data_IF_017067365548
#
_entry.id   IF_017067365548
#
_cell.length_a   1.000
_cell.length_b   1.000
_cell.length_c   1.000
_cell.angle_alpha   90.00
_cell.angle_beta   90.00
_cell.angle_gamma   90.00
#
_symmetry.space_group_name_H-M   'P 1'
#
loop_
_entity.id
_entity.type
_entity.pdbx_description
1 polymer ?
#
# COMPACT_ATOMS: atom_id res chain seq x y z
N UNK A 1 4.21 27.05 -68.60
CA UNK A 1 5.48 26.34 -68.75
C UNK A 1 5.24 25.49 -67.30
N UNK A 2 6.14 24.48 -67.10
CA UNK A 2 5.52 22.93 -66.48
C UNK A 2 5.07 22.50 -64.94
N UNK A 3 4.19 21.88 -64.55
CA UNK A 3 4.19 21.41 -63.57
C UNK A 3 5.28 20.42 -63.02
N UNK A 4 5.49 20.17 -61.66
CA UNK A 4 6.27 19.31 -60.99
C UNK A 4 6.34 18.78 -59.41
N UNK A 5 5.50 18.01 -58.61
CA UNK A 5 5.52 17.76 -57.71
C UNK A 5 6.30 16.88 -56.88
N UNK A 6 7.14 16.86 -56.22
CA UNK A 6 7.56 15.78 -55.50
C UNK A 6 7.90 16.17 -53.87
N UNK A 7 7.61 14.65 -52.64
CA UNK A 7 7.74 14.50 -51.61
C UNK A 7 8.66 13.93 -51.37
N UNK A 8 9.55 14.47 -50.22
CA UNK A 8 10.40 13.38 -49.58
C UNK A 8 10.71 14.19 -47.92
N UNK A 9 10.49 13.96 -47.02
CA UNK A 9 11.00 12.82 -45.74
C UNK A 9 12.26 12.76 -45.75
N UNK A 10 12.51 13.45 -44.51
CA UNK A 10 13.74 12.50 -44.15
C UNK A 10 14.13 13.02 -42.57
N UNK A 11 13.76 12.83 -41.27
CA UNK A 11 13.35 13.51 -39.70
C UNK A 11 15.26 13.02 -39.31
N UNK A 12 15.34 13.86 -38.87
CA UNK A 12 17.37 13.64 -37.80
C UNK A 12 17.19 12.35 -36.90
N UNK A 13 18.33 11.80 -38.08
CA UNK A 13 18.57 10.45 -36.71
C UNK A 13 18.37 10.30 -34.90
N UNK A 14 17.29 10.02 -34.85
CA UNK A 14 17.59 9.29 -33.54
C UNK A 14 18.14 8.17 -33.25
N UNK A 15 19.85 8.55 -33.55
CA UNK A 15 20.71 7.57 -32.86
C UNK A 15 21.31 7.99 -31.46
N UNK A 16 20.62 7.27 -30.31
CA UNK A 16 21.10 7.12 -29.17
C UNK A 16 20.25 6.14 -28.35
N UNK A 17 19.91 5.47 -28.71
CA UNK A 17 18.99 4.17 -28.12
C UNK A 17 20.34 2.93 -27.81
N UNK A 18 21.02 3.12 -27.11
CA UNK A 18 21.55 2.25 -25.96
C UNK A 18 21.64 2.38 -24.57
N UNK A 19 20.06 2.25 -23.89
CA UNK A 19 20.24 1.73 -22.79
C UNK A 19 19.34 0.67 -22.80
N UNK A 20 20.81 -0.52 -22.23
CA UNK A 20 20.57 -1.55 -22.28
C UNK A 20 19.56 -1.92 -21.54
N UNK A 21 18.29 -3.55 -21.54
CA UNK A 21 17.51 -3.65 -20.54
C UNK A 21 18.33 -4.49 -19.30
N UNK A 22 19.09 -3.80 -18.44
CA UNK A 22 19.44 -4.70 -17.82
C UNK A 22 20.61 -3.77 -16.43
N UNK A 23 20.17 -2.89 -15.26
CA UNK A 23 20.47 -2.63 -14.22
C UNK A 23 19.68 -1.60 -13.81
N UNK A 24 18.60 -1.72 -13.38
CA UNK A 24 17.94 -1.25 -12.52
C UNK A 24 18.44 -1.99 -10.96
N UNK A 25 19.81 -1.45 -10.50
CA UNK A 25 20.09 -1.60 -8.97
C UNK A 25 19.20 -1.42 -8.05
N UNK A 26 17.77 -2.13 -8.03
CA UNK A 26 17.49 -2.62 -6.72
C UNK A 26 18.12 -2.99 -5.41
N UNK A 27 19.20 -2.20 -5.51
CA UNK A 27 19.82 -1.99 -4.07
C UNK A 27 18.69 -1.87 -3.07
N UNK A 28 17.72 -2.70 -2.86
CA UNK A 28 16.86 -2.68 -1.81
C UNK A 28 17.36 -2.31 -0.63
N UNK A 29 16.93 -1.20 0.38
CA UNK A 29 17.53 -0.80 1.78
C UNK A 29 17.42 -2.70 2.27
N UNK A 30 18.63 -3.39 3.16
CA UNK A 30 18.47 -4.61 3.36
C UNK A 30 17.03 -4.83 4.41
N UNK A 31 16.25 -5.49 4.51
CA UNK A 31 14.89 -5.30 5.41
C UNK A 31 14.96 -5.03 6.71
N UNK A 32 16.09 -5.91 7.53
CA UNK A 32 16.57 -5.60 8.73
C UNK A 32 16.68 -4.30 8.98
N UNK A 33 17.29 -3.19 8.16
CA UNK A 33 17.90 -1.70 8.25
C UNK A 33 16.72 -1.03 7.60
N UNK A 34 15.36 -0.87 7.54
CA UNK A 34 14.72 -0.21 7.07
C UNK A 34 13.15 0.02 7.66
N UNK A 35 13.43 -0.61 9.03
CA UNK A 35 12.02 -1.16 9.95
C UNK A 35 10.83 -1.73 9.28
N UNK A 36 10.80 -2.84 8.48
CA UNK A 36 10.08 -3.64 7.87
C UNK A 36 9.55 -4.98 8.64
N UNK A 37 10.26 -4.82 9.70
CA UNK A 37 9.16 -5.98 10.94
C UNK A 37 8.44 -5.17 11.68
N UNK A 38 8.74 -3.88 11.95
CA UNK A 38 7.99 -3.12 13.19
C UNK A 38 6.58 -2.82 11.87
N UNK A 39 6.71 -2.35 10.54
CA UNK A 39 5.43 -2.38 10.20
C UNK A 39 4.32 -3.46 9.69
N UNK A 40 5.45 -4.56 9.72
CA UNK A 40 4.63 -5.94 10.03
C UNK A 40 3.80 -6.23 11.29
N UNK A 41 4.83 -6.07 12.52
CA UNK A 41 4.19 -5.79 13.33
C UNK A 41 2.83 -4.78 14.06
N UNK A 42 3.07 -4.22 13.21
CA UNK A 42 1.47 -2.83 13.50
C UNK A 42 0.70 -3.44 12.20
N UNK A 43 0.91 -3.86 11.50
CA UNK A 43 -0.01 -4.74 10.43
C UNK A 43 -0.89 -5.85 11.25
N UNK A 44 0.12 -6.49 11.92
CA UNK A 44 -0.66 -7.61 12.73
C UNK A 44 -1.28 -7.79 14.17
N UNK A 45 -0.75 -6.38 14.63
CA UNK A 45 -1.69 -5.74 15.65
C UNK A 45 -3.09 -5.36 14.92
N UNK A 46 -3.28 -5.08 14.36
CA UNK A 46 -4.36 -4.18 14.02
C UNK A 46 -4.94 -5.47 13.08
N UNK A 47 -4.60 -6.39 12.58
CA UNK A 47 -5.50 -8.02 11.93
C UNK A 47 -5.58 -8.54 13.41
N UNK A 48 -5.37 -8.40 14.24
CA UNK A 48 -5.59 -9.28 15.46
C UNK A 48 -6.29 -8.53 16.06
N UNK A 49 -6.43 -7.12 16.52
CA UNK A 49 -7.60 -6.34 17.44
C UNK A 49 -8.68 -6.51 16.14
N UNK A 50 -8.42 -6.12 15.21
CA UNK A 50 -9.95 -6.10 14.27
C UNK A 50 -10.85 -7.37 14.08
N UNK A 51 -10.08 -8.24 14.61
CA UNK A 51 -10.38 -9.77 14.84
C UNK A 51 -11.41 -10.13 15.64
N UNK A 52 -11.27 -9.01 17.33
CA UNK A 52 -12.07 -8.92 18.08
C UNK A 52 -13.48 -8.63 17.89
N UNK A 53 -14.45 -9.09 18.98
CA UNK A 53 -15.45 -8.60 19.28
C UNK A 53 -15.74 -7.00 19.44
N UNK A 54 -16.57 -6.29 19.01
CA UNK A 54 -16.55 -5.05 19.34
C UNK A 54 -17.44 -4.83 20.76
N UNK A 55 -16.88 -4.60 21.83
CA UNK A 55 -18.00 -4.65 23.04
C UNK A 55 -19.01 -3.33 23.68
N UNK A 56 -18.63 -2.14 22.74
CA UNK A 56 -19.38 -0.83 22.67
C UNK A 56 -18.79 -0.09 21.65
N UNK A 57 -19.81 0.90 21.51
CA UNK A 57 -18.99 2.41 20.56
C UNK A 57 -17.97 3.01 21.00
N UNK A 58 -17.98 3.30 22.04
CA UNK A 58 -16.90 4.06 22.36
C UNK A 58 -16.05 3.51 22.69
N UNK A 59 -15.45 2.13 22.55
CA UNK A 59 -14.22 1.34 22.57
C UNK A 59 -14.01 1.23 20.96
N UNK A 60 -14.95 0.80 20.40
CA UNK A 60 -14.73 0.73 19.09
C UNK A 60 -14.17 1.54 17.99
N UNK A 61 -14.89 3.04 18.45
CA UNK A 61 -14.04 4.67 17.94
C UNK A 61 -12.71 4.67 18.32
N UNK A 62 -12.33 4.15 19.65
CA UNK A 62 -10.78 4.52 19.79
C UNK A 62 -10.04 3.66 19.62
N UNK A 63 -10.39 2.20 19.29
CA UNK A 63 -9.68 1.34 18.32
C UNK A 63 -9.85 1.48 17.20
N UNK A 64 -10.97 2.36 16.46
CA UNK A 64 -11.11 2.74 14.86
C UNK A 64 -9.72 3.42 14.85
N UNK A 65 -9.59 4.72 15.65
CA UNK A 65 -8.21 5.57 15.75
C UNK A 65 -7.09 4.64 15.70
N UNK A 66 -6.56 4.36 16.52
CA UNK A 66 -5.69 3.08 16.67
C UNK A 66 -5.33 2.66 15.61
N UNK A 67 -6.74 1.77 14.61
CA UNK A 67 -6.46 1.33 13.40
C UNK A 67 -5.75 1.80 12.42
N UNK A 68 -6.48 3.18 12.14
CA UNK A 68 -5.87 3.98 11.45
C UNK A 68 -4.42 4.59 11.55
N UNK A 69 -4.12 4.90 12.69
CA UNK A 69 -2.95 5.06 12.90
C UNK A 69 -1.57 4.54 12.93
N UNK A 70 -1.85 2.78 13.32
CA UNK A 70 -1.57 2.16 12.99
C UNK A 70 -1.11 1.71 11.78
N UNK A 71 -2.16 1.22 10.34
CA UNK A 71 -1.95 1.36 9.34
C UNK A 71 -1.36 2.28 8.38
N UNK A 72 -1.50 3.25 8.82
CA UNK A 72 -0.85 4.35 8.25
C UNK A 72 0.90 4.55 8.76
N UNK A 73 0.80 4.14 9.70
CA UNK A 73 2.66 3.70 10.15
C UNK A 73 3.32 2.79 9.61
N UNK A 74 2.40 1.95 9.09
CA UNK A 74 3.12 0.74 8.46
C UNK A 74 3.20 0.88 7.04
N UNK A 75 2.18 1.61 6.62
CA UNK A 75 2.49 2.12 5.29
C UNK A 75 3.31 3.05 4.79
N UNK A 76 3.73 3.74 5.98
CA UNK A 76 4.78 4.79 5.46
C UNK A 76 6.59 3.90 5.76
N UNK A 77 6.36 3.21 6.91
CA UNK A 77 7.38 1.89 6.69
C UNK A 77 7.61 1.39 5.47
N UNK A 78 6.21 0.59 5.18
CA UNK A 78 6.57 -0.04 4.00
C UNK A 78 7.12 0.64 2.76
N UNK A 79 6.35 1.62 2.25
CA UNK A 79 7.16 2.77 1.73
C UNK A 79 8.31 3.04 1.44
N UNK A 80 8.98 3.79 3.07
CA UNK A 80 10.10 3.91 3.02
C UNK A 80 11.43 3.32 2.77
N UNK A 81 11.00 1.48 2.90
CA UNK A 81 11.56 0.02 2.56
C UNK A 81 11.49 -0.05 1.15
N UNK A 82 10.94 0.79 0.05
CA UNK A 82 10.64 0.41 -1.20
C UNK A 82 9.47 -0.44 -1.45
N UNK A 83 8.67 -0.86 -0.40
CA UNK A 83 7.94 -1.90 -0.51
C UNK A 83 6.30 -1.10 -1.23
N UNK A 84 6.54 -0.49 -2.31
CA UNK A 84 5.11 0.10 -2.98
C UNK A 84 3.97 -0.26 -2.53
N UNK A 85 3.86 -1.80 -3.27
CA UNK A 85 2.61 -2.80 -3.60
C UNK A 85 2.15 -3.07 -1.88
N UNK A 86 3.08 -3.07 -0.83
CA UNK A 86 2.49 -3.57 0.17
C UNK A 86 2.15 -2.49 0.99
N UNK A 87 2.69 -1.06 0.79
CA UNK A 87 2.39 0.28 1.74
C UNK A 87 0.71 0.53 0.48
N UNK A 88 0.54 0.46 -0.29
CA UNK A 88 -0.69 0.62 -0.60
C UNK A 88 -1.95 -0.19 -0.30
N UNK A 89 -1.36 -1.46 -0.24
CA UNK A 89 -3.08 -2.61 -0.13
C UNK A 89 -2.60 -2.35 1.32
N UNK A 90 -1.72 -2.04 2.54
CA UNK A 90 -2.00 -1.12 4.29
C UNK A 90 -2.79 -0.08 3.96
N UNK A 91 -2.39 0.83 3.54
CA UNK A 91 -2.93 2.37 3.12
C UNK A 91 -4.70 1.57 2.54
N UNK A 92 -5.30 0.82 1.74
CA UNK A 92 -6.29 -0.04 1.60
C UNK A 92 -7.16 -0.50 2.69
N UNK A 93 -6.42 -1.12 3.24
CA UNK A 93 -6.71 -0.96 4.63
C UNK A 93 -6.95 0.00 5.81
N UNK A 94 -5.99 0.76 5.76
CA UNK A 94 -5.82 2.18 6.80
C UNK A 94 -7.53 2.87 6.38
N UNK A 95 -7.82 3.24 5.27
CA UNK A 95 -8.96 3.52 4.41
C UNK A 95 -10.30 2.95 4.65
N UNK A 96 -10.13 1.53 4.94
CA UNK A 96 -11.44 1.01 5.45
C UNK A 96 -11.66 1.24 7.12
N UNK A 97 -11.06 1.56 8.07
CA UNK A 97 -10.79 1.91 9.27
C UNK A 97 -11.45 3.73 9.47
N UNK A 98 -10.65 4.48 8.06
CA UNK A 98 -11.41 5.97 8.48
C UNK A 98 -12.93 6.10 8.88
N UNK A 99 -13.91 5.25 8.75
CA UNK A 99 -15.04 5.52 9.45
C UNK A 99 -15.43 5.57 10.49
N UNK A 100 -14.68 4.67 11.14
CA UNK A 100 -14.79 3.90 12.69
C UNK A 100 -14.71 4.67 13.67
N UNK A 101 -14.12 5.91 13.90
CA UNK A 101 -14.06 6.81 14.75
C UNK A 101 -15.27 7.65 15.02
N UNK A 102 -16.39 8.06 13.55
CA UNK A 102 -17.65 9.06 13.62
C UNK A 102 -18.66 7.64 13.76
N UNK A 103 -18.67 6.52 13.96
CA UNK A 103 -19.85 5.48 13.59
C UNK A 103 -20.41 5.80 14.97
N UNK A 104 -21.28 5.53 14.85
CA UNK A 104 -22.50 5.56 16.30
C UNK A 104 -23.33 4.11 16.75
N UNK A 105 -23.03 2.63 16.08
CA UNK A 105 -23.42 1.89 16.21
C UNK A 105 -22.24 0.73 16.00
N UNK A 106 -22.51 -0.48 17.24
CA UNK A 106 -21.87 -1.53 17.14
C UNK A 106 -21.84 -2.28 16.19
N UNK A 107 -23.35 -2.39 15.51
CA UNK A 107 -23.53 -3.14 13.84
C UNK A 107 -22.78 -2.62 12.83
N UNK A 108 -22.56 -1.30 12.88
CA UNK A 108 -21.48 -1.04 11.74
C UNK A 108 -20.41 -0.55 11.78
N UNK A 109 -19.74 -0.33 13.39
CA UNK A 109 -18.37 -0.29 13.93
C UNK A 109 -17.72 -2.60 13.57
N UNK A 110 -18.95 -3.26 13.51
CA UNK A 110 -18.50 -4.64 13.21
C UNK A 110 -18.32 -4.87 12.08
N UNK A 111 -19.15 -4.27 10.74
CA UNK A 111 -18.40 -4.37 9.54
C UNK A 111 -17.38 -3.57 9.29
N UNK A 112 -17.09 -2.69 9.79
CA UNK A 112 -15.84 -1.99 9.55
C UNK A 112 -14.70 -2.81 10.34
N UNK A 113 -14.73 -2.97 10.98
CA UNK A 113 -13.50 -4.59 11.54
C UNK A 113 -13.23 -5.21 10.49
N UNK A 114 -14.50 -6.06 10.19
CA UNK A 114 -14.50 -7.02 9.49
C UNK A 114 -14.07 -6.87 8.03
N UNK A 115 -14.07 -5.95 7.32
CA UNK A 115 -13.32 -4.75 6.34
C UNK A 115 -11.99 -4.69 6.42
N UNK A 116 -11.83 -4.01 7.40
CA UNK A 116 -10.16 -4.16 7.85
C UNK A 116 -9.37 -5.07 8.02
N UNK A 117 -10.02 -6.13 8.85
CA UNK A 117 -9.47 -7.18 9.04
C UNK A 117 -9.34 -7.94 7.05
N UNK A 118 -10.21 -8.45 6.70
CA UNK A 118 -10.20 -8.96 5.64
C UNK A 118 -8.64 -8.36 4.50
N UNK A 119 -8.66 -6.48 4.43
CA UNK A 119 -7.90 -6.23 3.46
C UNK A 119 -6.53 -5.74 4.45
N UNK A 120 -6.19 -6.15 5.76
CA UNK A 120 -5.12 -6.23 6.35
C UNK A 120 -4.59 -7.63 6.58
N UNK A 121 -5.31 -8.54 6.24
CA UNK A 121 -4.88 -9.85 5.96
C UNK A 121 -4.51 -10.05 4.47
N UNK A 122 -5.10 -9.41 3.65
CA UNK A 122 -4.63 -9.75 1.80
C UNK A 122 -3.05 -8.75 2.06
N UNK A 123 -3.12 -7.96 2.76
CA UNK A 123 -1.51 -6.76 2.61
C UNK A 123 -0.43 -8.06 3.41
N UNK A 124 -1.14 -8.76 4.88
CA UNK A 124 0.01 -10.11 5.28
C UNK A 124 0.22 -10.98 3.96
N UNK A 125 -0.83 -11.50 3.86
CA UNK A 125 -0.35 -12.83 2.82
C UNK A 125 0.22 -12.20 1.77
N UNK A 126 0.44 -11.21 0.99
CA UNK A 126 0.95 -10.48 0.16
C UNK A 126 2.53 -10.45 0.95
N UNK A 127 2.69 -9.74 1.91
CA UNK A 127 3.66 -10.14 2.31
C UNK A 127 4.80 -11.05 2.89
N UNK A 128 4.08 -11.84 3.16
CA UNK A 128 4.28 -13.73 2.77
C UNK A 128 5.18 -14.23 1.75
N UNK A 129 4.21 -14.30 0.57
CA UNK A 129 4.72 -14.35 -0.30
C UNK A 129 5.68 -13.43 -1.78
N UNK A 130 5.65 -12.19 -1.28
CA UNK A 130 6.28 -11.03 -2.18
C UNK A 130 6.53 -10.07 -1.41
N UNK A 131 6.80 -9.64 -0.39
CA UNK A 131 6.71 -8.30 0.66
C UNK A 131 7.50 -7.13 -0.27
N UNK A 132 8.52 -7.10 -0.90
CA UNK A 132 8.50 -6.31 -1.62
C UNK A 132 9.13 -6.83 -3.65
N UNK A 133 8.47 -7.13 -3.99
CA UNK A 133 8.59 -7.46 -5.01
C UNK A 133 7.79 -7.24 -6.00
#
# INVERSE_FOLDING_TARGET
MRRVLILAACAPLLMAQSLGPGARTEEGIPRQSCGFGEGLGLLRAVEREAAQRVPGVGEGRARGERAVSGLNSAAATFRACGCARLAQLTAEAASAAVAAPAEASVARLTSVFAQVKFRARIAREFSEERACR
#
